data_IF_803149492981
#
_entry.id   IF_803149492981
#
_cell.length_a   1.000
_cell.length_b   1.000
_cell.length_c   1.000
_cell.angle_alpha   90.00
_cell.angle_beta   90.00
_cell.angle_gamma   90.00
#
_symmetry.space_group_name_H-M   'P 1'
#
loop_
_entity.id
_entity.type
_entity.pdbx_description
1 polymer ?
#
# COMPACT_ATOMS: atom_id res chain seq x y z
N UNK A 1 0.89 -10.85 -17.74
CA UNK A 1 1.82 -9.73 -16.80
C UNK A 1 2.15 -8.44 -17.74
N UNK A 2 3.31 -8.96 -18.70
CA UNK A 2 4.00 -8.06 -19.13
C UNK A 2 3.27 -6.99 -20.18
N UNK A 3 2.26 -7.47 -20.91
CA UNK A 3 1.19 -7.03 -21.96
C UNK A 3 0.23 -5.76 -21.00
N UNK A 4 -0.10 -6.80 -20.02
CA UNK A 4 -0.97 -5.24 -19.05
C UNK A 4 0.02 -4.61 -18.40
N UNK A 5 1.05 -4.27 -17.78
CA UNK A 5 2.13 -3.36 -17.57
C UNK A 5 2.20 -2.26 -18.02
N UNK A 6 2.38 -2.52 -19.18
CA UNK A 6 2.70 -1.71 -21.19
C UNK A 6 1.28 -1.25 -21.28
N UNK A 7 -0.06 -1.52 -20.90
CA UNK A 7 -1.26 -1.16 -21.12
C UNK A 7 -1.73 -0.10 -20.04
N UNK A 8 -1.10 -0.34 -18.44
CA UNK A 8 -1.30 0.44 -17.72
C UNK A 8 -0.15 1.19 -17.32
N UNK A 9 0.41 1.53 -18.08
CA UNK A 9 2.11 2.36 -17.85
C UNK A 9 2.23 3.61 -18.48
N UNK A 10 3.68 4.28 -19.03
CA UNK A 10 3.67 4.90 -19.88
C UNK A 10 2.28 6.11 -20.18
N UNK A 11 2.22 6.25 -21.30
CA UNK A 11 1.43 7.63 -21.33
C UNK A 11 -0.11 7.41 -20.62
N UNK A 12 -0.91 6.19 -20.31
CA UNK A 12 -1.86 5.98 -19.74
C UNK A 12 -1.64 6.00 -17.98
N UNK A 13 -0.33 6.13 -17.95
CA UNK A 13 0.00 6.10 -15.87
C UNK A 13 -0.62 6.84 -15.03
N UNK A 14 -1.77 7.90 -15.29
CA UNK A 14 -2.78 8.23 -14.61
C UNK A 14 -3.90 8.26 -15.03
N UNK A 15 -4.42 7.66 -15.94
CA UNK A 15 -5.83 7.09 -16.60
C UNK A 15 -5.48 5.93 -17.07
N UNK A 16 -5.19 4.81 -16.50
CA UNK A 16 -5.26 3.36 -16.83
C UNK A 16 -6.77 2.91 -17.36
N UNK A 17 -6.85 1.87 -18.26
CA UNK A 17 -8.30 1.40 -19.30
C UNK A 17 -8.83 0.38 -17.98
N UNK A 18 -9.92 0.38 -18.30
CA UNK A 18 -10.42 -0.56 -17.37
C UNK A 18 -10.29 -2.09 -17.64
N UNK A 19 -10.19 -2.95 -16.67
CA UNK A 19 -9.99 -4.69 -16.53
C UNK A 19 -10.29 -4.73 -17.92
N UNK A 20 -11.85 -4.69 -18.28
CA UNK A 20 -13.18 -4.61 -19.46
C UNK A 20 -11.78 -4.14 -20.56
N UNK A 21 -11.99 -2.78 -20.74
CA UNK A 21 -11.32 -2.57 -21.95
C UNK A 21 -9.53 -3.21 -22.31
N UNK A 22 -9.15 -3.66 -21.09
CA UNK A 22 -7.51 -4.27 -21.54
C UNK A 22 -8.28 -6.16 -22.01
N UNK A 23 -9.39 -6.34 -21.56
CA UNK A 23 -9.31 -7.91 -22.11
C UNK A 23 -9.85 -7.93 -23.36
N UNK A 24 -10.41 -6.61 -23.89
CA UNK A 24 -10.69 -6.55 -25.25
C UNK A 24 -9.54 -5.93 -26.04
N UNK A 25 -8.73 -5.31 -25.67
CA UNK A 25 -7.27 -5.14 -26.17
C UNK A 25 -6.72 -6.06 -26.55
N UNK A 26 -6.87 -7.12 -25.32
CA UNK A 26 -5.62 -8.36 -25.33
C UNK A 26 -6.53 -9.54 -25.71
N UNK A 27 -7.59 -9.45 -26.65
CA UNK A 27 -8.47 -10.46 -27.11
C UNK A 27 -8.48 -11.88 -25.76
N UNK A 28 -8.72 -11.31 -24.51
CA UNK A 28 -8.81 -12.11 -23.53
C UNK A 28 -9.91 -12.05 -22.28
N UNK A 29 -10.35 -13.40 -21.53
CA UNK A 29 -11.52 -13.20 -20.44
C UNK A 29 -10.99 -12.59 -19.92
N UNK A 30 -12.10 -11.53 -19.47
CA UNK A 30 -12.17 -10.49 -18.26
C UNK A 30 -11.69 -11.13 -16.57
N UNK A 31 -12.25 -12.04 -16.26
CA UNK A 31 -11.89 -13.07 -15.39
C UNK A 31 -10.19 -13.09 -15.35
N UNK A 32 -10.21 -13.51 -16.39
CA UNK A 32 -8.15 -13.47 -16.86
C UNK A 32 -7.23 -12.72 -16.10
N UNK A 33 -7.94 -11.31 -16.66
CA UNK A 33 -7.18 -9.87 -16.87
C UNK A 33 -7.40 -9.67 -15.42
N UNK A 34 -8.69 -10.18 -14.07
CA UNK A 34 -9.02 -9.36 -13.30
C UNK A 34 -8.25 -10.33 -12.35
N UNK A 35 -8.14 -11.73 -12.69
CA UNK A 35 -7.46 -12.33 -11.87
C UNK A 35 -5.97 -11.77 -11.70
N UNK A 36 -4.93 -11.91 -12.72
CA UNK A 36 -3.86 -11.31 -13.06
C UNK A 36 -3.86 -10.07 -11.97
N UNK A 37 -4.39 -9.32 -12.58
CA UNK A 37 -4.29 -7.83 -11.84
C UNK A 37 -4.36 -7.81 -10.24
N UNK A 38 -4.81 -9.00 -9.60
CA UNK A 38 -5.53 -9.30 -8.50
C UNK A 38 -4.65 -9.81 -8.10
N UNK A 39 -3.75 -10.80 -8.25
CA UNK A 39 -2.73 -11.62 -8.06
C UNK A 39 -1.22 -10.67 -7.57
N UNK A 40 -0.92 -9.99 -9.04
CA UNK A 40 -0.32 -8.80 -9.19
C UNK A 40 0.05 -7.75 -7.87
N UNK A 41 -1.59 -7.38 -7.49
CA UNK A 41 -1.86 -6.26 -6.63
C UNK A 41 -1.34 -7.03 -5.19
N UNK A 42 -1.68 -8.18 -4.54
CA UNK A 42 -1.18 -8.98 -3.69
C UNK A 42 0.55 -8.93 -4.04
N UNK A 43 1.26 -8.93 -4.74
CA UNK A 43 2.90 -8.84 -4.78
C UNK A 43 3.32 -7.46 -4.62
N UNK A 44 2.25 -6.36 -4.50
CA UNK A 44 2.38 -5.09 -4.28
C UNK A 44 2.60 -3.96 -5.63
N UNK A 45 2.97 -4.78 -6.66
CA UNK A 45 3.38 -3.75 -8.20
C UNK A 45 1.74 -3.18 -8.72
N UNK A 46 0.60 -3.44 -8.48
CA UNK A 46 -0.22 -2.44 -8.38
C UNK A 46 -1.37 -2.48 -7.37
N UNK A 47 -2.22 -1.58 -7.60
CA UNK A 47 -3.25 -0.96 -6.75
C UNK A 47 -4.33 -0.98 -7.18
N UNK A 48 -5.77 -1.21 -6.44
CA UNK A 48 -7.00 -1.01 -7.05
C UNK A 48 -7.53 0.35 -6.76
N UNK A 49 -7.13 1.34 -7.45
CA UNK A 49 -7.78 2.80 -6.96
C UNK A 49 -9.15 2.77 -6.85
N UNK A 50 -9.88 1.79 -8.21
CA UNK A 50 -11.75 1.82 -7.99
C UNK A 50 -11.59 0.66 -8.63
N UNK A 51 -12.85 0.22 -8.59
CA UNK A 51 -13.26 -1.30 -9.28
C UNK A 51 -13.16 -1.39 -10.20
N UNK A 52 -12.08 -2.19 -10.87
CA UNK A 52 -11.59 -2.43 -12.16
C UNK A 52 -10.80 -1.67 -12.55
N UNK A 53 -10.07 -0.55 -12.08
CA UNK A 53 -9.14 0.68 -12.09
C UNK A 53 -7.71 0.17 -11.46
N UNK A 54 -6.93 -0.49 -11.77
CA UNK A 54 -5.62 -0.78 -11.25
C UNK A 54 -4.45 -0.21 -11.57
N UNK A 55 -3.40 0.81 -10.88
CA UNK A 55 -2.56 1.53 -11.31
C UNK A 55 -1.47 0.49 -10.83
N UNK A 56 -0.14 1.09 -11.65
CA UNK A 56 1.29 0.70 -11.23
C UNK A 56 1.65 1.25 -9.65
N UNK A 57 2.25 0.78 -8.83
CA UNK A 57 2.74 1.32 -7.69
C UNK A 57 3.51 2.25 -8.28
N UNK A 58 4.62 2.83 -9.06
CA UNK A 58 5.35 4.31 -9.47
C UNK A 58 4.35 5.05 -10.17
N UNK A 59 3.35 4.63 -10.62
CA UNK A 59 2.24 5.83 -11.10
C UNK A 59 1.14 6.57 -9.68
N UNK A 60 1.29 5.98 -8.54
CA UNK A 60 0.74 6.28 -7.32
C UNK A 60 1.88 7.51 -7.04
N UNK A 61 3.18 6.91 -6.53
CA UNK A 61 4.09 7.47 -6.07
C UNK A 61 3.99 8.92 -6.88
N UNK A 62 4.03 8.77 -8.28
CA UNK A 62 3.51 10.11 -9.08
C UNK A 62 2.70 11.23 -9.07
N UNK A 63 1.62 10.16 -8.89
CA UNK A 63 0.56 10.86 -8.32
C UNK A 63 0.10 11.43 -6.64
N UNK A 64 1.46 10.98 -5.78
CA UNK A 64 1.42 11.64 -4.34
C UNK A 64 2.65 13.22 -4.63
N UNK A 65 3.42 13.31 -5.74
CA UNK A 65 4.50 14.62 -6.06
C UNK A 65 3.48 14.92 -6.42
N UNK A 66 2.61 14.92 -7.57
CA UNK A 66 1.65 16.04 -8.56
C UNK A 66 1.27 16.30 -7.10
N UNK A 67 0.75 16.12 -6.05
CA UNK A 67 -0.62 16.39 -5.06
C UNK A 67 0.79 17.67 -3.90
N UNK A 68 2.14 16.58 -3.95
CA UNK A 68 2.56 17.64 -2.85
C UNK A 68 3.02 18.87 -3.85
N UNK A 69 3.20 18.63 -4.81
CA UNK A 69 3.58 19.99 -5.77
C UNK A 69 2.40 21.00 -5.61
N UNK A 70 1.06 20.35 -5.98
CA UNK A 70 0.17 21.47 -6.02
C UNK A 70 -0.20 22.17 -4.37
N UNK A 71 0.02 20.97 -3.34
CA UNK A 71 0.18 21.41 -1.87
C UNK A 71 1.61 22.98 -1.56
N UNK A 72 2.45 22.66 -2.72
CA UNK A 72 3.46 23.57 -2.31
C UNK A 72 3.06 25.18 -2.96
N UNK A 73 2.23 25.00 -4.18
CA UNK A 73 1.94 26.25 -4.93
C UNK A 73 1.50 27.16 -4.00
N UNK A 74 0.43 26.60 -3.38
CA UNK A 74 -0.89 26.90 -2.91
C UNK A 74 -0.84 27.43 -1.71
N UNK A 75 -1.38 29.22 -1.25
CA UNK A 75 -1.42 29.50 -0.02
C UNK A 75 -1.60 28.66 0.65
N UNK A 76 -1.63 28.26 2.34
CA UNK A 76 -2.04 27.30 2.83
C UNK A 76 -2.12 26.24 2.92
N UNK A 77 -1.78 25.35 1.56
CA UNK A 77 -1.55 23.82 1.58
C UNK A 77 -2.34 23.09 1.05
N UNK A 78 -3.42 23.92 0.28
CA UNK A 78 -5.10 23.16 0.00
C UNK A 78 -5.11 23.09 -1.44
N UNK A 79 -5.49 21.88 -1.80
CA UNK A 79 -6.12 21.86 -3.14
C UNK A 79 -7.28 21.20 -3.60
N UNK A 80 -8.23 21.77 -4.52
CA UNK A 80 -9.51 21.24 -4.96
C UNK A 80 -9.11 20.36 -6.26
N UNK A 81 -10.73 19.51 -6.44
CA UNK A 81 -10.02 18.38 -7.51
C UNK A 81 -10.12 18.66 -9.21
N UNK A 82 -10.60 19.82 -9.18
CA UNK A 82 -10.30 20.65 -10.34
C UNK A 82 -8.33 20.65 -10.69
N UNK A 83 -7.92 21.51 -9.86
CA UNK A 83 -6.76 21.61 -9.91
C UNK A 83 -5.73 20.10 -9.75
N UNK A 84 -6.09 19.37 -9.35
CA UNK A 84 -5.51 17.95 -9.22
C UNK A 84 -5.80 17.52 -10.71
N UNK A 85 -6.84 17.55 -11.11
CA UNK A 85 -7.28 17.08 -12.38
C UNK A 85 -6.67 17.51 -13.89
N UNK A 86 -6.17 18.77 -13.64
CA UNK A 86 -5.59 19.73 -14.68
C UNK A 86 -4.27 19.33 -14.49
N UNK A 87 -3.29 19.44 -13.62
CA UNK A 87 -2.61 19.15 -12.88
C UNK A 87 -1.93 17.63 -13.94
N UNK A 88 -2.54 16.68 -13.03
CA UNK A 88 -2.52 14.96 -13.54
C UNK A 88 -2.89 14.70 -15.13
N UNK A 89 -3.38 15.75 -15.56
CA UNK A 89 -3.68 15.30 -17.16
C UNK A 89 -4.75 14.69 -17.13
N UNK A 90 -5.78 13.87 -15.94
CA UNK A 90 -6.39 12.93 -15.70
C UNK A 90 -7.69 13.56 -16.31
N UNK A 91 -8.93 12.12 -16.53
CA UNK A 91 -10.19 13.09 -16.65
C UNK A 91 -10.95 12.70 -15.32
N UNK A 92 -11.66 13.90 -15.59
CA UNK A 92 -12.57 13.81 -13.96
C UNK A 92 -12.90 12.82 -13.40
N UNK A 93 -13.63 11.45 -13.96
CA UNK A 93 -13.98 10.54 -13.34
C UNK A 93 -12.86 10.07 -12.40
N UNK A 94 -11.73 9.46 -13.07
CA UNK A 94 -10.73 9.36 -13.12
C UNK A 94 -9.52 10.25 -11.50
N UNK A 95 -9.84 11.20 -12.00
CA UNK A 95 -9.19 12.15 -11.03
C UNK A 95 -9.99 12.40 -9.48
N UNK A 96 -11.43 11.87 -9.59
CA UNK A 96 -11.82 11.79 -8.49
C UNK A 96 -12.06 10.35 -7.45
N UNK A 97 -11.74 9.41 -8.23
CA UNK A 97 -11.55 7.68 -7.89
C UNK A 97 -10.16 7.90 -7.50
N UNK A 98 -9.36 8.75 -7.87
CA UNK A 98 -7.70 8.65 -7.18
C UNK A 98 -7.87 9.38 -6.17
N UNK A 99 -8.08 10.35 -5.74
CA UNK A 99 -8.61 11.14 -4.67
C UNK A 99 -9.50 10.16 -3.37
N UNK A 100 -10.64 9.75 -3.96
CA UNK A 100 -11.10 9.29 -2.68
C UNK A 100 -10.14 7.66 -2.49
N UNK A 101 -9.03 7.29 -3.38
CA UNK A 101 -8.67 6.26 -2.77
C UNK A 101 -6.95 6.72 -2.16
N UNK A 102 -6.31 8.09 -2.25
CA UNK A 102 -5.72 8.70 -1.33
C UNK A 102 -6.31 8.83 0.07
N UNK A 103 -7.55 9.59 0.15
CA UNK A 103 -8.31 9.85 0.98
C UNK A 103 -8.65 8.43 2.01
N UNK A 104 -8.90 7.43 1.61
CA UNK A 104 -9.21 6.15 2.10
C UNK A 104 -7.72 5.62 2.74
N UNK A 105 -6.19 6.12 2.29
CA UNK A 105 -5.08 5.64 2.52
C UNK A 105 -4.67 6.81 3.69
N UNK A 106 -5.54 7.49 3.70
CA UNK A 106 -4.92 8.77 5.06
C UNK A 106 -3.60 9.47 4.75
N UNK A 107 -3.34 9.85 2.99
CA UNK A 107 -2.79 10.33 2.22
C UNK A 107 -2.96 11.79 2.23
N UNK A 108 -3.94 12.36 1.96
CA UNK A 108 -4.84 13.50 2.05
C UNK A 108 -5.98 13.01 2.71
N UNK A 109 -6.45 14.20 3.08
CA UNK A 109 -7.73 14.72 4.29
C UNK A 109 -8.20 15.47 3.62
N UNK A 110 -10.04 14.96 3.69
CA UNK A 110 -11.17 16.16 2.89
C UNK A 110 -11.14 16.94 3.63
N UNK A 111 -11.85 18.01 3.50
CA UNK A 111 -12.35 19.18 4.18
C UNK A 111 -13.45 19.82 3.41
N UNK A 112 -14.69 19.68 2.95
CA UNK A 112 -15.59 19.97 1.91
C UNK A 112 -15.17 19.92 0.57
N UNK A 113 -14.56 20.97 -0.26
CA UNK A 113 -14.17 20.58 -1.67
C UNK A 113 -12.82 21.15 -1.25
N UNK A 114 -11.83 20.95 -0.56
CA UNK A 114 -10.44 21.04 -0.83
C UNK A 114 -9.98 20.06 -0.17
N UNK A 115 -8.72 19.95 0.12
CA UNK A 115 -7.70 18.35 0.38
C UNK A 115 -6.74 18.71 1.09
N UNK A 116 -5.86 18.57 1.96
CA UNK A 116 -4.44 19.04 2.89
C UNK A 116 -3.94 17.44 2.43
N UNK A 117 -2.72 17.59 2.46
CA UNK A 117 -1.91 16.26 2.15
C UNK A 117 -1.26 15.70 3.65
N UNK A 118 -1.22 14.79 4.04
CA UNK A 118 -0.63 14.54 5.05
C UNK A 118 0.48 13.93 5.14
N UNK A 119 1.62 14.39 5.68
CA UNK A 119 2.84 14.54 5.87
C UNK A 119 3.42 13.41 6.03
N UNK A 120 2.82 12.63 6.92
CA UNK A 120 3.41 11.47 7.83
C UNK A 120 3.26 10.27 6.74
N UNK A 121 2.02 10.48 5.53
CA UNK A 121 1.38 9.66 4.83
C UNK A 121 1.67 9.22 3.18
N UNK A 122 2.78 10.20 3.04
CA UNK A 122 2.93 10.57 1.69
C UNK A 122 4.01 9.49 0.72
N UNK A 123 5.11 9.33 2.18
CA UNK A 123 5.42 8.13 1.77
C UNK A 123 5.37 6.76 1.49
N UNK A 124 3.84 6.44 1.70
CA UNK A 124 3.47 5.30 1.66
C UNK A 124 3.81 4.64 0.23
N UNK A 125 3.35 4.94 -1.16
CA UNK A 125 3.56 4.67 -2.21
C UNK A 125 4.80 4.56 -3.22
N UNK A 126 5.96 5.43 -1.91
CA UNK A 126 7.57 5.48 -2.50
C UNK A 126 8.13 4.43 -2.06
N UNK A 127 8.52 3.90 -2.91
CA UNK A 127 9.93 2.85 -2.67
C UNK A 127 10.80 4.04 -2.46
N UNK A 128 12.10 3.36 -1.76
CA UNK A 128 13.62 3.85 -1.90
C UNK A 128 14.09 3.62 -2.95
N UNK A 129 13.89 2.51 -3.83
CA UNK A 129 14.36 2.20 -5.31
C UNK A 129 13.74 3.09 -6.43
N UNK A 130 12.47 4.19 -6.21
CA UNK A 130 11.99 4.65 -6.99
C UNK A 130 12.42 6.53 -6.90
N UNK A 131 13.41 6.63 -6.02
CA UNK A 131 13.98 7.66 -5.69
C UNK A 131 15.25 8.05 -6.39
N UNK A 132 16.12 6.84 -6.99
CA UNK A 132 16.41 6.67 -7.99
C UNK A 132 17.00 7.64 -9.41
N UNK A 133 17.26 8.92 -9.26
CA UNK A 133 17.38 9.24 -10.51
C UNK A 133 18.83 8.43 -11.43
N UNK A 134 18.18 8.47 -12.91
CA UNK A 134 19.16 7.34 -13.63
C UNK A 134 20.89 8.16 -13.48
N UNK A 135 21.77 7.68 -12.95
CA UNK A 135 23.19 8.63 -12.70
C UNK A 135 23.37 8.36 -11.05
N UNK A 136 23.71 7.77 -10.45
CA UNK A 136 24.99 7.28 -10.32
C UNK A 136 25.34 6.10 -9.69
N UNK A 137 26.68 5.93 -10.30
CA UNK A 137 27.40 4.27 -9.74
C UNK A 137 27.68 4.65 -8.82
N UNK A 138 26.83 4.19 -7.80
CA UNK A 138 27.20 4.24 -6.44
C UNK A 138 27.74 2.80 -5.66
N UNK A 139 29.06 2.51 -6.53
CA UNK A 139 30.02 1.09 -6.04
C UNK A 139 29.14 0.15 -4.77
N UNK A 140 28.87 -0.67 -5.22
CA UNK A 140 28.34 -1.56 -4.55
C UNK A 140 28.43 -2.09 -3.13
N UNK A 141 27.42 -1.59 -1.84
CA UNK A 141 27.97 -1.76 -0.77
C UNK A 141 27.72 -3.42 -0.51
N UNK A 142 29.42 -3.46 -0.27
CA UNK A 142 29.76 -5.05 -0.30
C UNK A 142 28.71 -5.15 1.21
N UNK A 143 28.29 -6.35 1.22
CA UNK A 143 27.79 -6.93 2.60
C UNK A 143 28.78 -7.27 3.60
N UNK A 144 29.02 -6.43 4.42
CA UNK A 144 30.25 -5.74 5.66
C UNK A 144 30.06 -7.47 6.03
N UNK A 145 31.43 -8.66 5.80
CA UNK A 145 31.56 -9.35 6.42
C UNK A 145 31.33 -9.56 7.41
N UNK A 146 30.06 -9.87 8.49
CA UNK A 146 29.92 -9.90 9.70
C UNK A 146 30.63 -11.10 10.03
N UNK A 147 31.95 -10.78 10.52
CA UNK A 147 33.26 -11.77 10.99
C UNK A 147 32.46 -12.26 12.01
N UNK A 148 32.31 -13.66 11.43
CA UNK A 148 32.16 -14.49 12.85
C UNK A 148 33.11 -14.89 14.06
N UNK A 149 32.98 -14.19 14.91
CA UNK A 149 33.96 -15.05 16.06
C UNK A 149 34.03 -16.39 15.71
N UNK A 150 35.03 -16.95 15.32
CA UNK A 150 35.49 -18.57 15.70
C UNK A 150 35.35 -18.77 17.55
N UNK A 151 34.32 -18.58 17.67
CA UNK A 151 34.41 -19.45 19.05
C UNK A 151 34.55 -20.72 19.25
N UNK A 152 36.15 -21.18 19.42
CA UNK A 152 37.12 -22.22 19.45
C UNK A 152 36.11 -23.34 20.02
N UNK A 153 36.00 -24.69 19.59
CA UNK A 153 35.72 -25.49 20.30
C UNK A 153 36.26 -26.21 21.77
N UNK A 154 35.88 -25.76 22.89
CA UNK A 154 36.17 -26.23 23.95
C UNK A 154 34.93 -27.24 24.83
N UNK A 155 35.72 -28.38 25.15
CA UNK A 155 34.42 -29.50 26.14
C UNK A 155 33.43 -28.45 27.16
N UNK A 156 32.45 -29.59 26.65
CA UNK A 156 31.56 -29.67 28.21
C UNK A 156 30.41 -28.80 28.34
N UNK A 157 29.30 -28.89 27.88
CA UNK A 157 28.01 -29.01 28.86
C UNK A 157 26.83 -29.91 27.93
N UNK A 158 25.89 -30.49 28.54
CA UNK A 158 25.00 -30.96 28.50
C UNK A 158 24.06 -30.78 28.27
N UNK A 159 23.12 -31.26 26.74
CA UNK A 159 21.50 -30.83 26.23
C UNK A 159 20.96 -30.72 27.59
N UNK A 160 20.77 -29.42 28.06
CA UNK A 160 19.27 -29.28 28.80
C UNK A 160 18.11 -29.65 28.34
N UNK A 161 17.07 -30.68 28.54
CA UNK A 161 16.13 -30.81 28.03
C UNK A 161 15.44 -29.76 28.46
N UNK A 162 14.92 -28.87 27.61
CA UNK A 162 13.68 -27.60 27.74
C UNK A 162 12.38 -28.40 27.84
N UNK A 163 12.06 -28.58 28.53
CA UNK A 163 10.27 -29.17 28.44
C UNK A 163 9.83 -27.66 28.57
N UNK A 164 8.68 -28.00 27.08
CA UNK A 164 7.91 -26.47 26.36
C UNK A 164 6.75 -27.17 27.01
N UNK A 165 6.49 -26.33 28.39
CA UNK A 165 4.81 -26.87 28.91
C UNK A 165 3.79 -26.33 27.81
N UNK A 166 2.93 -26.91 27.26
CA UNK A 166 2.35 -25.95 26.52
C UNK A 166 0.94 -26.30 26.63
N UNK A 167 0.47 -25.40 27.74
CA UNK A 167 -0.80 -25.48 28.57
C UNK A 167 -0.69 -23.49 29.28
N UNK A 168 -1.13 -23.08 29.28
CA UNK A 168 -1.61 -22.00 29.57
C UNK A 168 -3.07 -21.42 29.46
N UNK A 169 -3.78 -22.31 30.29
CA UNK A 169 -5.43 -21.84 30.30
C UNK A 169 -5.75 -20.07 30.47
N UNK A 170 -6.65 -19.77 29.87
CA UNK A 170 -7.39 -18.13 30.00
C UNK A 170 -7.94 -18.70 31.34
N UNK A 171 -8.03 -17.05 32.24
CA UNK A 171 -8.31 -16.88 33.44
C UNK A 171 -9.77 -17.50 33.14
N UNK A 172 -10.58 -17.86 34.11
CA UNK A 172 -11.85 -18.30 34.27
C UNK A 172 -12.29 -16.89 34.99
N UNK A 173 -13.64 -16.73 33.92
CA UNK A 173 -14.80 -15.57 34.34
C UNK A 173 -15.25 -16.45 35.48
N UNK A 174 -15.30 -15.52 36.53
CA UNK A 174 -16.01 -15.84 38.40
C UNK A 174 -17.45 -15.26 37.55
N UNK A 175 -18.88 -16.53 37.17
CA UNK A 175 -20.00 -16.20 37.83
C UNK A 175 -20.45 -16.04 39.13
N UNK A 176 -20.80 -14.96 39.69
CA UNK A 176 -21.37 -14.96 40.95
C UNK A 176 -22.97 -15.60 40.67
N UNK A 177 -23.36 -16.67 40.76
CA UNK A 177 -24.55 -17.06 41.16
C UNK A 177 -24.80 -17.25 42.53
N UNK A 178 -25.58 -16.07 42.61
CA UNK A 178 -26.06 -16.21 43.98
C UNK A 178 -27.45 -16.40 44.30
N UNK A 179 -27.98 -17.63 44.81
CA UNK A 179 -29.17 -18.20 44.04
C UNK A 179 -30.34 -17.31 45.35
N UNK A 180 -31.47 -17.00 44.09
CA UNK A 180 -32.69 -17.88 44.78
C UNK A 180 -33.54 -17.24 46.22
N UNK A 181 -34.61 -16.20 46.14
CA UNK A 181 -35.77 -16.01 46.43
C UNK A 181 -36.30 -15.57 47.87
N UNK A 182 -37.54 -15.49 48.75
CA UNK A 182 -38.53 -15.03 47.97
C UNK A 182 -39.40 -14.25 48.41
N UNK A 183 -40.69 -14.21 47.91
CA UNK A 183 -41.48 -13.46 48.79
C UNK A 183 -42.22 -11.80 48.88
N UNK A 184 -43.26 -11.42 47.38
CA UNK A 184 -44.67 -11.20 47.82
C UNK A 184 -44.42 -9.72 48.51
N UNK A 185 -45.05 -8.77 47.97
CA UNK A 185 -46.07 -7.81 48.30
C UNK A 185 -46.47 -6.49 47.34
#
# INVERSE_FOLDING_TARGET
WLQIERLIGGSTRYHPPRVRDIADMLAKPEAEIRRILKLTGRIGRVYEVAHDHFFLRPALAGIVEIVDDLTAAEPGGRFNAAQFRDRAGSGRKVAIQILEFLDRHGVTLRRGDLRLVNRYRRDLFRSPADTEPALAEASGGASSPVGRPDFKSGRGREPVLGGFDSHSLPPLSQRRDDGDNPLSR
#
